data_IF_467732862445
#
_entry.id   IF_467732862445
#
_cell.length_a   1.000
_cell.length_b   1.000
_cell.length_c   1.000
_cell.angle_alpha   90.00
_cell.angle_beta   90.00
_cell.angle_gamma   90.00
#
_symmetry.space_group_name_H-M   'P 1'
#
loop_
_entity.id
_entity.type
_entity.pdbx_description
1 polymer ?
#
# COMPACT_ATOMS: atom_id res chain seq x y z
N UNK A 1 -19.14 4.74 -14.20
CA UNK A 1 -17.89 4.62 -14.44
C UNK A 1 -16.60 3.95 -13.35
N UNK A 2 -15.93 3.33 -14.18
CA UNK A 2 -15.47 2.25 -13.39
C UNK A 2 -14.55 3.13 -11.80
N UNK A 3 -14.34 2.36 -10.66
CA UNK A 3 -14.10 2.60 -9.35
C UNK A 3 -12.29 1.85 -8.96
N UNK A 4 -11.95 2.50 -9.09
CA UNK A 4 -9.86 1.59 -8.58
C UNK A 4 -10.09 2.29 -6.86
N UNK A 5 -10.40 0.80 -6.66
CA UNK A 5 -9.79 0.76 -4.75
C UNK A 5 -8.80 0.06 -4.74
N UNK A 6 -7.78 1.16 -4.21
CA UNK A 6 -6.15 0.13 -3.71
C UNK A 6 -6.39 0.07 -2.43
N UNK A 7 -5.77 -1.27 -2.11
CA UNK A 7 -5.85 -2.03 -1.09
C UNK A 7 -4.93 -0.91 0.00
N UNK A 8 -4.93 -1.30 1.29
CA UNK A 8 -4.30 -1.20 2.41
C UNK A 8 -2.62 -0.59 1.72
N UNK A 9 -1.94 -0.07 1.49
CA UNK A 9 -0.41 0.30 1.57
C UNK A 9 0.53 0.35 2.53
N UNK A 10 -0.20 1.59 3.50
CA UNK A 10 0.97 1.91 4.85
C UNK A 10 1.26 0.77 5.48
N UNK A 11 2.59 0.93 6.33
CA UNK A 11 3.20 0.01 7.09
C UNK A 11 2.05 0.31 8.06
N UNK A 12 2.30 -0.86 9.12
CA UNK A 12 1.16 -1.00 10.26
C UNK A 12 1.61 0.03 11.49
N UNK A 13 2.66 0.80 12.05
CA UNK A 13 3.06 1.59 12.46
C UNK A 13 2.35 3.31 12.33
N UNK A 14 2.26 3.44 11.07
CA UNK A 14 1.36 4.44 10.88
C UNK A 14 0.34 4.78 11.79
N UNK A 15 -0.23 3.52 12.00
CA UNK A 15 -1.60 3.75 13.04
C UNK A 15 -1.65 3.42 14.53
N UNK A 16 -0.13 3.40 14.52
CA UNK A 16 0.01 3.44 16.21
C UNK A 16 0.19 4.78 16.90
N UNK A 17 -0.22 4.49 18.38
CA UNK A 17 0.28 6.59 19.25
C UNK A 17 1.71 6.21 18.96
N UNK A 18 1.84 7.33 19.19
CA UNK A 18 3.48 7.83 19.12
C UNK A 18 4.53 7.33 20.01
N UNK A 19 5.35 6.90 19.70
CA UNK A 19 6.23 6.22 20.98
C UNK A 19 6.99 7.04 22.60
N UNK A 20 7.55 7.94 22.06
CA UNK A 20 7.39 9.23 23.03
C UNK A 20 6.43 9.34 24.03
N UNK A 21 4.93 10.04 23.27
CA UNK A 21 4.13 10.23 24.17
C UNK A 21 3.52 8.90 24.90
N UNK A 22 3.66 7.72 24.33
CA UNK A 22 3.48 6.84 25.35
C UNK A 22 4.41 6.33 26.25
N UNK A 23 5.71 6.40 26.02
CA UNK A 23 7.17 6.63 26.79
C UNK A 23 6.74 7.67 28.26
N UNK A 24 6.31 8.95 27.95
CA UNK A 24 6.06 9.86 28.71
C UNK A 24 4.64 9.26 29.64
N UNK A 25 4.12 8.64 28.69
CA UNK A 25 2.98 8.50 29.33
C UNK A 25 3.02 7.31 30.72
N UNK A 26 3.55 6.12 30.36
CA UNK A 26 3.96 5.16 30.94
C UNK A 26 5.26 5.71 32.28
N UNK A 27 5.85 6.50 32.21
CA UNK A 27 6.59 7.30 33.28
C UNK A 27 5.96 8.08 34.29
N UNK A 28 4.72 8.73 34.04
CA UNK A 28 4.03 9.33 34.82
C UNK A 28 3.26 8.68 35.60
N UNK A 29 2.83 6.92 35.24
CA UNK A 29 2.27 6.16 35.45
C UNK A 29 2.84 5.48 36.61
N UNK A 30 4.05 5.25 36.24
CA UNK A 30 4.70 4.38 37.18
C UNK A 30 5.23 5.35 38.36
N UNK A 31 5.76 6.53 37.97
CA UNK A 31 5.64 7.55 39.27
C UNK A 31 4.28 7.50 40.29
N UNK A 32 2.69 7.97 39.48
CA UNK A 32 1.79 7.70 40.25
C UNK A 32 1.47 6.66 41.12
N UNK A 33 1.78 5.15 40.64
CA UNK A 33 1.68 3.59 41.04
C UNK A 33 0.05 3.31 41.73
N UNK A 34 -0.76 4.57 41.39
CA UNK A 34 -2.20 4.27 41.32
C UNK A 34 -3.05 3.68 40.35
N UNK A 35 -2.19 3.23 38.89
CA UNK A 35 -2.82 2.78 37.50
C UNK A 35 -2.31 1.79 37.12
N UNK A 36 -2.38 0.41 38.10
CA UNK A 36 -1.35 -0.62 37.45
C UNK A 36 -1.71 -1.40 36.07
N UNK A 37 -3.39 -1.41 35.72
CA UNK A 37 -3.60 -2.00 34.60
C UNK A 37 -3.20 -1.02 33.27
N UNK A 38 -3.89 0.65 33.94
CA UNK A 38 -3.10 1.26 32.68
C UNK A 38 -1.92 0.90 32.28
N UNK A 39 -0.91 1.43 33.64
CA UNK A 39 0.43 0.90 32.84
C UNK A 39 0.84 -0.46 32.01
N UNK A 40 0.09 -1.65 32.70
CA UNK A 40 0.38 -2.68 31.63
C UNK A 40 -0.23 -2.76 30.27
N UNK A 41 -1.63 -1.76 30.23
CA UNK A 41 -1.60 -1.63 28.59
C UNK A 41 -0.85 -0.70 27.82
N UNK A 42 -0.46 0.18 28.80
CA UNK A 42 0.29 1.41 28.17
C UNK A 42 1.83 0.61 27.72
N UNK A 43 2.70 -0.26 28.61
CA UNK A 43 3.93 -0.95 28.65
C UNK A 43 3.22 -2.47 27.29
N UNK A 44 2.34 -2.65 26.99
CA UNK A 44 1.64 -3.41 25.85
C UNK A 44 2.21 -2.66 24.26
N UNK A 45 0.94 -1.59 24.91
CA UNK A 45 1.50 -0.80 23.44
C UNK A 45 2.58 -0.54 23.00
N UNK A 46 3.38 0.24 23.72
CA UNK A 46 4.60 0.61 23.69
C UNK A 46 5.35 -1.00 23.25
N UNK A 47 5.38 -1.72 23.49
CA UNK A 47 5.99 -3.74 22.99
C UNK A 47 5.54 -3.39 21.22
N UNK A 48 4.38 -3.12 21.18
CA UNK A 48 3.95 -3.92 19.66
C UNK A 48 4.45 -2.70 18.96
N UNK A 49 4.13 -1.30 19.08
CA UNK A 49 4.84 -0.34 18.64
C UNK A 49 6.52 -0.50 18.04
N UNK A 50 6.93 -0.75 19.26
CA UNK A 50 8.39 -1.37 19.30
C UNK A 50 8.77 -2.55 18.09
N UNK A 51 7.77 -3.67 18.57
CA UNK A 51 8.17 -4.41 17.45
C UNK A 51 7.45 -4.39 15.78
N UNK A 52 7.04 -3.59 15.50
CA UNK A 52 6.25 -2.59 14.53
C UNK A 52 7.27 -1.35 13.96
N UNK A 53 8.45 -1.31 14.31
CA UNK A 53 9.09 -0.69 14.05
C UNK A 53 10.29 -0.44 12.94
N UNK A 54 10.65 -0.02 11.41
CA UNK A 54 11.46 -0.26 10.52
C UNK A 54 12.17 0.70 10.38
N UNK A 55 13.30 0.30 10.03
CA UNK A 55 14.21 1.59 9.85
C UNK A 55 14.26 2.23 8.61
N UNK A 56 13.30 1.46 7.48
CA UNK A 56 12.95 2.09 6.49
C UNK A 56 11.39 1.85 6.13
N UNK A 57 10.93 2.81 6.72
CA UNK A 57 9.12 2.18 6.38
C UNK A 57 8.73 2.03 5.14
N UNK A 58 8.97 2.75 4.08
CA UNK A 58 8.95 3.19 2.88
C UNK A 58 9.48 1.37 1.95
N UNK A 59 10.15 0.95 2.41
CA UNK A 59 10.87 -0.34 1.71
C UNK A 59 10.30 -1.45 2.49
N UNK A 60 9.80 -1.48 3.63
CA UNK A 60 8.93 -2.44 4.69
C UNK A 60 7.77 -3.26 4.72
N UNK A 61 7.69 -3.86 6.06
CA UNK A 61 6.33 -4.12 5.96
C UNK A 61 4.73 -3.85 5.83
N UNK A 62 4.76 -3.83 4.48
CA UNK A 62 3.69 -2.33 3.66
C UNK A 62 2.77 -3.19 2.76
N UNK A 63 2.02 -2.44 1.96
CA UNK A 63 1.05 -3.14 0.66
C UNK A 63 0.55 -4.68 0.50
N UNK A 64 1.12 -5.32 -0.69
CA UNK A 64 1.41 -6.77 -0.57
C UNK A 64 1.86 -7.37 0.42
N UNK A 65 2.81 -7.04 0.96
CA UNK A 65 3.29 -7.83 1.81
C UNK A 65 2.52 -8.43 3.20
N UNK A 66 2.49 -6.97 3.68
CA UNK A 66 1.40 -6.62 4.89
C UNK A 66 0.58 -7.49 4.55
N UNK A 67 -0.77 -7.69 3.63
CA UNK A 67 -1.66 -8.46 3.15
C UNK A 67 -1.43 -9.79 3.10
N UNK A 68 -0.34 -10.48 2.74
CA UNK A 68 0.01 -11.57 2.27
C UNK A 68 0.60 -12.06 3.69
N UNK A 69 0.98 -11.58 4.86
CA UNK A 69 1.28 -11.66 5.71
C UNK A 69 0.34 -11.71 6.77
N UNK A 70 -0.56 -10.67 6.74
CA UNK A 70 -2.03 -10.85 7.83
C UNK A 70 -3.19 -10.97 6.50
N UNK A 71 -3.18 -12.01 6.44
CA UNK A 71 -4.32 -12.16 4.86
C UNK A 71 -5.77 -11.58 5.51
N UNK A 72 -6.01 -11.36 6.90
CA UNK A 72 -7.57 -11.02 7.55
C UNK A 72 -7.55 -9.48 7.20
N UNK A 73 -6.16 -8.68 7.09
CA UNK A 73 -7.01 -7.39 6.31
C UNK A 73 -7.16 -7.27 5.37
N UNK A 74 -6.55 -8.34 3.74
CA UNK A 74 -7.05 -8.29 2.99
C UNK A 74 -8.46 -8.22 2.73
N UNK A 75 -8.70 -9.80 3.70
CA UNK A 75 -10.24 -9.87 3.30
C UNK A 75 -11.01 -8.89 3.76
N UNK A 76 -11.07 -8.34 4.99
CA UNK A 76 -12.08 -7.79 5.42
C UNK A 76 -11.89 -6.73 4.37
N UNK A 77 -10.89 -5.77 3.79
CA UNK A 77 -11.15 -5.42 2.56
C UNK A 77 -11.96 -5.47 1.60
N UNK A 78 -11.45 -6.64 0.75
CA UNK A 78 -12.32 -6.99 -0.12
C UNK A 78 -13.89 -7.31 0.45
N UNK A 79 -14.06 -8.27 1.34
CA UNK A 79 -15.43 -8.16 2.17
C UNK A 79 -16.33 -7.20 1.79
N UNK A 80 -15.87 -5.45 2.34
CA UNK A 80 -16.29 -4.46 2.48
C UNK A 80 -16.86 -3.62 0.87
N UNK A 81 -16.00 -4.22 -0.33
CA UNK A 81 -15.70 -3.41 -1.37
C UNK A 81 -16.87 -4.01 -1.94
N UNK A 82 -16.96 -5.51 -2.03
CA UNK A 82 -18.04 -6.50 -2.19
C UNK A 82 -19.20 -6.44 -1.53
N UNK A 83 -19.39 -6.20 -0.39
CA UNK A 83 -21.09 -6.15 0.01
C UNK A 83 -21.42 -4.55 -0.58
N UNK A 84 -20.77 -3.50 -0.21
CA UNK A 84 -20.85 -2.08 -1.08
C UNK A 84 -21.97 -2.75 -2.08
N UNK A 85 -20.81 -2.75 -3.33
CA UNK A 85 -20.86 -3.01 -4.74
C UNK A 85 -21.87 -3.72 -5.16
N UNK A 86 -22.09 -4.90 -4.22
CA UNK A 86 -23.68 -5.72 -4.25
C UNK A 86 -24.56 -5.29 -3.42
N UNK A 87 -24.94 -4.26 -2.86
CA UNK A 87 -26.00 -3.86 -2.26
C UNK A 87 -26.26 -2.58 -3.78
N UNK A 88 -25.78 -1.78 -3.89
CA UNK A 88 -25.33 -0.38 -5.02
C UNK A 88 -26.31 -1.43 -6.33
N UNK A 89 -25.67 -2.54 -6.48
CA UNK A 89 -26.23 -3.27 -7.91
C UNK A 89 -27.62 -3.52 -7.48
N UNK A 90 -27.98 -3.66 -6.05
CA UNK A 90 -29.45 -4.04 -6.20
C UNK A 90 -30.53 -2.76 -6.09
N UNK A 91 -29.87 -1.93 -5.80
CA UNK A 91 -30.04 -0.39 -5.52
C UNK A 91 -30.56 -0.20 -6.92
N UNK A 92 -29.90 -0.53 -7.95
CA UNK A 92 -30.04 -0.40 -9.63
C UNK A 92 -28.90 0.46 -9.99
N UNK A 93 -27.45 0.64 -9.40
CA UNK A 93 -26.77 1.53 -9.46
C UNK A 93 -25.60 0.18 -10.46
N UNK A 94 -25.18 0.71 -11.67
CA UNK A 94 -24.48 0.37 -12.94
C UNK A 94 -22.52 0.63 -11.81
N UNK A 95 -22.54 -0.84 -11.36
CA UNK A 95 -20.92 -0.92 -9.98
C UNK A 95 -20.24 -1.00 -10.96
N UNK A 96 -18.93 -1.00 -11.39
CA UNK A 96 -18.12 -1.14 -12.05
C UNK A 96 -16.68 -1.18 -11.10
N UNK A 97 -16.30 -2.09 -9.75
CA UNK A 97 -15.25 -2.06 -8.56
C UNK A 97 -13.76 -2.86 -9.89
N UNK A 98 -12.80 -1.60 -9.28
CA UNK A 98 -11.36 -2.32 -10.15
C UNK A 98 -10.46 -2.43 -8.74
N UNK A 99 -10.11 -3.87 -8.19
CA UNK A 99 -9.37 -3.85 -6.95
C UNK A 99 -7.73 -3.82 -7.55
N UNK A 100 -7.07 -3.04 -6.83
CA UNK A 100 -5.77 -2.65 -6.77
C UNK A 100 -4.96 -3.08 -5.89
N UNK A 101 -3.56 -4.17 -6.31
CA UNK A 101 -3.17 -4.43 -5.29
C UNK A 101 -1.30 -3.57 -4.94
N UNK A 102 -1.35 -3.07 -4.13
CA UNK A 102 0.03 -1.88 -4.28
C UNK A 102 1.38 -2.79 -4.00
N UNK A 103 2.47 -2.58 -3.95
CA UNK A 103 3.98 -2.57 -3.66
C UNK A 103 4.53 -4.04 -3.95
N UNK A 104 3.58 -4.47 -4.85
CA UNK A 104 3.69 -5.33 -5.69
C UNK A 104 5.16 -5.30 -6.68
N UNK A 105 5.83 -6.92 -6.56
CA UNK A 105 7.64 -7.00 -7.04
C UNK A 105 7.66 -8.16 -7.79
N UNK A 106 6.88 -9.19 -7.41
CA UNK A 106 6.98 -10.53 -8.26
C UNK A 106 5.31 -10.68 -8.66
N UNK A 107 5.16 -11.53 -9.63
CA UNK A 107 3.84 -12.50 -10.11
C UNK A 107 3.41 -13.12 -9.20
N UNK A 108 3.81 -13.95 -8.39
CA UNK A 108 3.13 -15.00 -7.09
C UNK A 108 2.68 -13.64 -6.16
N UNK A 109 3.40 -12.71 -6.02
CA UNK A 109 2.22 -12.45 -4.85
C UNK A 109 0.84 -11.31 -5.85
N UNK A 110 0.74 -11.48 -7.00
CA UNK A 110 -0.18 -10.58 -7.16
C UNK A 110 -0.77 -11.94 -7.33
N UNK A 111 -0.52 -12.94 -7.69
CA UNK A 111 -1.68 -14.85 -8.10
C UNK A 111 -1.72 -14.45 -6.65
N UNK A 112 -1.36 -14.52 -5.95
CA UNK A 112 -1.72 -15.45 -4.40
C UNK A 112 -2.69 -14.17 -3.90
N UNK A 113 -2.54 -12.94 -4.02
CA UNK A 113 -3.12 -11.73 -3.25
C UNK A 113 -5.00 -11.92 -4.81
N UNK A 114 -5.18 -12.43 -6.16
CA UNK A 114 -6.00 -12.74 -6.60
C UNK A 114 -6.50 -13.74 -6.03
N UNK A 115 -6.03 -14.56 -5.69
CA UNK A 115 -7.02 -16.27 -4.93
C UNK A 115 -7.84 -15.71 -4.09
N UNK A 116 -7.40 -15.10 -2.99
CA UNK A 116 -7.46 -14.41 -2.03
C UNK A 116 -9.07 -13.41 -2.50
N UNK A 117 -8.48 -12.38 -2.98
CA UNK A 117 -9.57 -11.71 -3.51
C UNK A 117 -10.98 -12.42 -4.03
N UNK A 118 -10.44 -13.21 -5.14
CA UNK A 118 -12.10 -14.11 -5.70
C UNK A 118 -12.52 -14.64 -4.68
N UNK A 119 -11.83 -15.61 -4.03
CA UNK A 119 -12.61 -16.52 -2.83
C UNK A 119 -13.28 -15.77 -1.98
N UNK A 120 -13.20 -14.12 -1.71
CA UNK A 120 -13.96 -13.66 -0.43
C UNK A 120 -14.99 -12.58 -1.57
N UNK A 121 -15.00 -12.50 -2.67
CA UNK A 121 -15.73 -11.99 -3.36
C UNK A 121 -16.48 -12.95 -4.10
N UNK A 122 -16.55 -14.01 -4.14
CA UNK A 122 -17.44 -15.25 -4.65
C UNK A 122 -18.12 -15.32 -3.30
N UNK A 123 -17.60 -15.58 -2.08
CA UNK A 123 -17.99 -15.69 -1.13
C UNK A 123 -19.23 -14.58 -0.65
N UNK A 124 -18.95 -13.33 -0.78
CA UNK A 124 -19.82 -12.62 -0.66
C UNK A 124 -21.08 -12.26 -2.17
N UNK A 125 -20.44 -12.50 -3.08
CA UNK A 125 -21.72 -12.63 -4.15
C UNK A 125 -22.70 -14.02 -4.06
N UNK A 126 -22.04 -15.35 -3.33
CA UNK A 126 -23.14 -16.54 -2.89
C UNK A 126 -24.06 -15.94 -2.02
N UNK A 127 -23.64 -15.66 -1.13
CA UNK A 127 -23.90 -15.13 -0.26
C UNK A 127 -25.91 -14.23 -0.37
N UNK A 128 -25.10 -13.28 -0.92
CA UNK A 128 -26.16 -11.85 -1.62
C UNK A 128 -26.91 -12.68 -2.57
N UNK A 129 -26.61 -13.29 -3.31
CA UNK A 129 -27.47 -13.52 -5.13
C UNK A 129 -26.92 -12.37 -5.56
N UNK A 130 -26.36 -12.09 -5.63
CA UNK A 130 -25.93 -10.88 -6.18
C UNK A 130 -24.67 -11.22 -7.02
N UNK A 131 -24.52 -10.67 -8.30
CA UNK A 131 -23.54 -10.94 -9.15
C UNK A 131 -23.06 -9.76 -9.54
N UNK A 132 -21.72 -9.18 -9.23
CA UNK A 132 -21.06 -7.85 -9.76
C UNK A 132 -20.02 -8.38 -10.57
N UNK A 133 -19.49 -7.26 -11.93
CA UNK A 133 -18.16 -7.66 -12.68
C UNK A 133 -17.05 -6.68 -12.02
N UNK A 134 -16.18 -7.14 -12.24
CA UNK A 134 -15.08 -6.63 -11.28
C UNK A 134 -13.57 -6.59 -12.20
N UNK A 135 -12.57 -6.01 -11.66
CA UNK A 135 -11.54 -6.32 -12.34
C UNK A 135 -10.34 -6.31 -11.45
N UNK A 136 -9.37 -7.38 -11.14
CA UNK A 136 -8.22 -7.25 -10.41
C UNK A 136 -6.74 -6.52 -11.87
N UNK A 137 -6.23 -5.55 -10.54
CA UNK A 137 -4.83 -5.43 -11.30
C UNK A 137 -4.31 -4.92 -10.00
N UNK A 138 -2.84 -4.26 -10.44
CA UNK A 138 -1.71 -4.43 -9.95
C UNK A 138 -1.06 -2.92 -9.94
N UNK A 139 -0.64 -2.13 -9.15
CA UNK A 139 0.35 -1.12 -9.10
C UNK A 139 1.34 -1.45 -9.81
N UNK A 140 2.19 -0.74 -10.56
CA UNK A 140 3.79 -1.07 -11.04
C UNK A 140 4.50 0.00 -10.50
N UNK A 141 4.94 -0.04 -9.34
CA UNK A 141 5.48 0.86 -8.48
C UNK A 141 6.88 0.49 -7.69
N UNK A 142 7.44 -0.59 -8.52
CA UNK A 142 8.67 -0.98 -8.17
C UNK A 142 9.26 -1.09 -9.12
N UNK A 143 10.94 -1.18 -9.72
CA UNK A 143 11.56 -1.20 -10.66
C UNK A 143 11.42 -2.67 -11.20
N UNK A 144 11.61 -3.92 -10.13
CA UNK A 144 11.70 -4.87 -10.38
C UNK A 144 9.73 -5.27 -11.48
N UNK A 145 9.01 -4.96 -10.78
CA UNK A 145 7.60 -5.15 -11.26
C UNK A 145 7.47 -4.70 -12.59
N UNK A 146 8.09 -3.33 -13.35
CA UNK A 146 8.20 -2.94 -14.63
C UNK A 146 9.28 -3.92 -15.81
N UNK A 147 10.24 -4.42 -15.02
CA UNK A 147 11.61 -5.11 -15.50
C UNK A 147 10.56 -6.88 -15.81
N UNK A 148 9.75 -7.17 -15.38
CA UNK A 148 9.33 -8.81 -14.90
C UNK A 148 7.44 -7.95 -15.55
N UNK A 149 7.37 -6.97 -16.04
CA UNK A 149 5.60 -6.85 -16.50
C UNK A 149 4.79 -7.90 -17.03
N UNK A 150 5.71 -8.04 -17.84
CA UNK A 150 5.09 -9.51 -19.13
C UNK A 150 4.26 -10.96 -18.02
N UNK A 151 5.54 -10.51 -16.74
CA UNK A 151 4.95 -11.93 -15.91
C UNK A 151 3.99 -11.39 -15.43
N UNK A 152 3.76 -10.47 -14.51
CA UNK A 152 2.82 -9.34 -13.35
C UNK A 152 1.13 -9.75 -14.46
N UNK A 153 1.28 -8.98 -15.92
CA UNK A 153 0.25 -9.34 -16.72
C UNK A 153 -0.42 -10.86 -17.25
N UNK A 154 0.01 -11.58 -16.26
CA UNK A 154 -0.25 -13.40 -16.41
C UNK A 154 -1.67 -13.00 -15.77
N UNK A 155 -0.97 -12.54 -14.59
CA UNK A 155 -1.97 -12.09 -13.31
C UNK A 155 -3.34 -10.99 -12.91
N UNK A 156 -2.42 -9.93 -13.85
CA UNK A 156 -3.29 -8.67 -13.70
C UNK A 156 -3.91 -8.11 -14.77
N UNK A 157 -5.47 -7.92 -14.99
CA UNK A 157 -6.32 -7.32 -15.51
C UNK A 157 -6.08 -5.87 -16.34
N UNK A 158 -4.88 -4.79 -15.25
CA UNK A 158 -4.57 -3.67 -15.61
C UNK A 158 -3.63 -3.33 -14.65
N UNK A 159 -2.51 -2.18 -15.20
CA UNK A 159 -1.97 -2.04 -14.95
C UNK A 159 -1.98 -0.59 -14.36
N UNK A 160 -1.23 0.11 -12.77
CA UNK A 160 -1.48 1.32 -12.24
C UNK A 160 0.18 2.00 -11.98
N UNK A 161 0.25 2.98 -12.67
CA UNK A 161 1.83 3.48 -12.46
C UNK A 161 1.83 4.25 -10.91
N UNK A 162 2.17 3.78 -10.39
CA UNK A 162 2.85 4.21 -8.76
C UNK A 162 4.01 5.42 -9.07
N UNK A 163 3.82 6.39 -9.56
CA UNK A 163 5.35 6.92 -10.29
C UNK A 163 5.54 7.63 -9.21
N UNK A 164 5.32 7.78 -7.98
CA UNK A 164 6.48 8.23 -6.70
C UNK A 164 6.93 7.53 -6.35
N UNK A 165 6.66 6.35 -6.01
CA UNK A 165 7.63 5.18 -5.43
C UNK A 165 8.35 4.60 -6.47
N UNK A 166 8.19 4.79 -7.67
CA UNK A 166 8.87 4.06 -9.13
C UNK A 166 9.86 5.10 -8.73
N UNK A 167 10.02 6.38 -8.93
CA UNK A 167 11.02 7.32 -8.68
C UNK A 167 11.87 6.92 -7.47
N UNK A 168 10.93 7.06 -6.39
CA UNK A 168 11.94 7.36 -5.14
C UNK A 168 13.02 6.24 -5.63
N UNK A 169 12.10 4.56 -5.40
CA UNK A 169 13.43 3.76 -5.78
C UNK A 169 14.38 3.72 -7.15
N UNK A 170 13.81 4.53 -8.21
CA UNK A 170 14.77 4.48 -9.15
C UNK A 170 16.13 5.44 -9.00
N UNK A 171 15.78 6.25 -8.55
CA UNK A 171 16.32 7.13 -8.19
C UNK A 171 17.45 6.86 -6.62
N UNK A 172 16.66 6.02 -5.86
CA UNK A 172 16.92 5.57 -4.56
C UNK A 172 17.10 6.92 -3.53
N UNK A 173 16.33 7.46 -3.69
CA UNK A 173 15.97 8.50 -2.26
C UNK A 173 14.44 8.36 -2.14
N UNK A 174 14.60 8.97 -1.11
CA UNK A 174 13.10 9.22 -0.21
C UNK A 174 12.82 10.34 -0.72
N UNK A 175 11.22 10.89 -0.67
CA UNK A 175 10.93 11.72 -1.83
C UNK A 175 11.11 13.00 -0.01
N UNK A 176 10.23 12.57 1.17
CA UNK A 176 10.64 13.53 2.32
C UNK A 176 11.85 13.69 2.76
N UNK A 177 12.58 12.59 2.76
CA UNK A 177 13.96 12.87 2.97
C UNK A 177 14.73 14.18 1.66
N UNK A 178 14.40 13.82 0.38
CA UNK A 178 14.79 14.19 -0.54
C UNK A 178 14.48 16.00 -0.57
N UNK A 179 13.25 16.45 -0.41
CA UNK A 179 12.69 17.77 -1.08
C UNK A 179 13.41 18.28 0.26
N UNK A 180 13.40 18.21 1.65
CA UNK A 180 13.68 19.13 2.42
C UNK A 180 15.32 18.98 3.01
N UNK A 181 16.29 18.43 1.97
CA UNK A 181 17.63 18.38 2.74
C UNK A 181 18.69 18.69 1.18
N UNK A 182 18.30 18.04 0.01
CA UNK A 182 19.69 18.09 -1.26
C UNK A 182 18.75 18.25 -2.66
N UNK A 183 17.34 18.52 -2.59
CA UNK A 183 16.96 18.23 -3.89
C UNK A 183 16.73 19.36 -4.75
N UNK A 184 16.45 20.77 -3.98
CA UNK A 184 16.08 21.97 -4.31
C UNK A 184 17.64 22.55 -4.57
N UNK A 185 18.58 21.91 -4.15
CA UNK A 185 20.21 22.40 -4.48
C UNK A 185 20.63 21.77 -6.00
N UNK A 186 20.62 20.59 -6.59
CA UNK A 186 20.29 19.72 -7.41
C UNK A 186 20.00 20.74 -8.58
N UNK A 187 18.77 21.05 -8.17
CA UNK A 187 17.93 21.46 -9.60
C UNK A 187 18.66 22.99 -9.61
N UNK A 188 18.85 23.87 -8.79
CA UNK A 188 19.85 25.21 -9.04
C UNK A 188 20.66 25.10 -9.29
N UNK A 189 21.76 23.46 -8.94
CA UNK A 189 23.04 23.47 -9.74
C UNK A 189 22.97 23.03 -11.11
N UNK A 190 22.10 22.46 -11.68
CA UNK A 190 21.73 21.69 -12.73
C UNK A 190 22.34 20.45 -12.60
N UNK A 191 22.21 20.27 -11.77
CA UNK A 191 22.43 18.59 -11.27
C UNK A 191 21.44 17.71 -12.20
N UNK A 192 20.34 17.78 -11.78
CA UNK A 192 18.58 17.62 -11.91
C UNK A 192 18.44 18.66 -12.73
N UNK A 193 17.71 18.47 -14.13
CA UNK A 193 16.98 19.60 -14.82
C UNK A 193 15.52 19.85 -13.55
N UNK A 194 15.06 18.96 -13.50
CA UNK A 194 14.13 19.50 -12.56
C UNK A 194 13.30 18.33 -11.89
N UNK A 195 12.72 18.59 -11.12
CA UNK A 195 12.23 17.83 -9.37
C UNK A 195 11.74 16.92 -10.14
N UNK A 196 12.38 15.23 -9.87
CA UNK A 196 11.92 14.41 -10.63
C UNK A 196 10.05 13.91 -10.10
N UNK A 197 10.00 14.49 -8.58
CA UNK A 197 8.90 14.06 -8.49
C UNK A 197 7.93 15.02 -8.44
N UNK A 198 7.81 16.25 -9.03
CA UNK A 198 7.28 17.11 -9.85
C UNK A 198 6.97 16.94 -11.43
N UNK A 199 8.32 16.19 -12.04
CA UNK A 199 7.76 16.26 -13.39
C UNK A 199 8.73 14.37 -13.59
N UNK A 200 7.55 13.81 -14.61
CA UNK A 200 8.35 12.69 -14.86
C UNK A 200 9.85 12.20 -15.09
N UNK A 201 10.60 11.45 -14.51
CA UNK A 201 11.92 11.65 -15.34
C UNK A 201 12.16 10.61 -16.92
N UNK A 202 11.56 11.01 -17.95
CA UNK A 202 11.26 10.43 -19.03
C UNK A 202 12.51 9.28 -19.12
N UNK A 203 13.98 9.79 -19.46
CA UNK A 203 15.32 8.61 -19.37
C UNK A 203 15.06 7.71 -18.60
N UNK A 204 14.76 7.98 -17.30
CA UNK A 204 14.95 6.28 -16.46
C UNK A 204 13.18 6.09 -16.11
N UNK A 205 12.97 6.95 -15.14
CA UNK A 205 11.41 6.48 -14.85
C UNK A 205 10.64 6.20 -16.16
N UNK A 206 10.68 6.87 -16.75
CA UNK A 206 10.04 6.88 -18.14
C UNK A 206 9.96 5.25 -19.19
N UNK A 207 11.78 5.09 -18.45
CA UNK A 207 12.13 3.93 -19.43
C UNK A 207 12.10 2.71 -19.17
N UNK A 208 11.37 2.80 -17.66
CA UNK A 208 10.51 1.48 -17.07
C UNK A 208 9.42 1.51 -17.36
N UNK A 209 8.61 2.70 -17.42
CA UNK A 209 6.89 2.41 -17.86
C UNK A 209 6.87 2.04 -19.19
N UNK A 210 7.36 2.59 -20.25
CA UNK A 210 7.92 2.20 -21.65
C UNK A 210 8.30 0.98 -21.31
N UNK A 211 8.97 0.44 -20.99
CA UNK A 211 9.08 -1.42 -21.17
C UNK A 211 8.36 -2.24 -20.74
N UNK A 212 7.63 -1.44 -19.57
CA UNK A 212 5.98 -2.52 -18.53
C UNK A 212 4.70 -2.17 -19.47
N UNK A 213 4.91 -1.35 -20.50
CA UNK A 213 3.55 -1.27 -21.60
C UNK A 213 4.23 -2.07 -22.54
N UNK A 214 5.01 -1.99 -23.16
CA UNK A 214 5.85 -2.44 -24.37
C UNK A 214 4.95 -4.22 -24.48
#
# INVERSE_FOLDING_TARGET
>A
YPVIIRLLDPPLHEFMPDHEQLALKAAGLRLMGDRPNELARIEGLMTAVEGLREFNPMLGLRGVRLGLVRPAITRMQVRAIFEAACQLKREGVDVHPEIMVAVTSHANEVKIMLEVIKEVADEVMKRTGVRVDYKIGTMIELPRAAITADEMAKYSEFFSFGTNDLTQTTFGISRDDAEGKFLLEYVERGILPENPFQVLDRSGVGFLIEMAVS
#
